data_IF_490369746046
#
_entry.id   IF_490369746046
#
_cell.length_a   1.000
_cell.length_b   1.000
_cell.length_c   1.000
_cell.angle_alpha   90.00
_cell.angle_beta   90.00
_cell.angle_gamma   90.00
#
_symmetry.space_group_name_H-M   'P 1'
#
loop_
_entity.id
_entity.type
_entity.pdbx_description
1 polymer ?
#
# COMPACT_ATOMS: atom_id res chain seq x y z
N UNK A 1 5.40 63.11 -69.84
CA UNK A 1 3.70 62.25 -70.39
C UNK A 1 4.08 60.86 -70.33
N UNK A 2 3.99 60.27 -69.08
CA UNK A 2 4.84 59.18 -68.17
C UNK A 2 3.70 58.12 -68.72
N UNK A 3 4.07 56.96 -69.55
CA UNK A 3 3.02 56.01 -69.55
C UNK A 3 3.28 54.75 -68.40
N UNK A 4 2.25 54.71 -67.42
CA UNK A 4 2.57 53.09 -66.60
C UNK A 4 2.31 52.23 -66.77
N UNK A 5 2.94 51.12 -67.40
CA UNK A 5 2.85 49.55 -67.23
C UNK A 5 2.49 49.15 -66.22
N UNK A 6 1.23 48.24 -66.56
CA UNK A 6 0.68 47.60 -65.22
C UNK A 6 1.26 46.00 -66.03
N UNK A 7 1.99 45.49 -64.78
CA UNK A 7 2.56 44.31 -64.67
C UNK A 7 1.36 43.45 -63.97
N UNK A 8 0.69 42.75 -64.11
CA UNK A 8 -0.35 41.75 -63.59
C UNK A 8 0.38 40.21 -63.31
N UNK A 9 0.73 40.31 -62.02
CA UNK A 9 1.73 39.07 -61.80
C UNK A 9 0.61 38.28 -61.11
N UNK A 10 0.05 37.28 -61.98
CA UNK A 10 -0.58 35.50 -61.17
C UNK A 10 0.06 35.20 -60.41
N UNK A 11 -0.22 35.20 -59.47
CA UNK A 11 0.26 34.33 -57.96
C UNK A 11 -0.75 33.24 -58.18
N UNK A 12 -0.35 31.88 -58.70
CA UNK A 12 -1.12 30.64 -58.01
C UNK A 12 -0.60 30.02 -56.76
N UNK A 13 -1.66 30.42 -55.75
CA UNK A 13 -1.10 30.16 -54.84
C UNK A 13 -1.69 28.60 -54.85
N UNK A 14 -0.47 27.30 -54.87
CA UNK A 14 -1.17 25.73 -54.17
C UNK A 14 -1.35 25.92 -52.87
N UNK A 15 -2.69 25.92 -52.62
CA UNK A 15 -3.02 25.91 -51.55
C UNK A 15 -2.78 24.09 -51.43
N UNK A 16 -1.68 23.28 -50.48
CA UNK A 16 -1.61 22.59 -49.96
C UNK A 16 -1.66 22.40 -48.90
N UNK A 17 -3.30 22.20 -48.60
CA UNK A 17 -4.21 21.19 -47.33
C UNK A 17 -3.69 19.99 -47.34
N UNK A 18 -2.46 20.14 -46.33
CA UNK A 18 -2.03 18.97 -45.28
C UNK A 18 -3.28 19.18 -44.43
N UNK A 19 -3.72 18.19 -44.52
CA UNK A 19 -4.99 17.36 -43.71
C UNK A 19 -4.06 17.03 -42.64
N UNK A 20 -3.63 17.83 -41.35
CA UNK A 20 -3.54 17.45 -40.11
C UNK A 20 -4.60 16.21 -39.90
N UNK A 21 -4.79 15.52 -39.67
CA UNK A 21 -5.77 14.01 -39.10
C UNK A 21 -4.95 14.16 -37.53
N UNK A 22 -5.30 15.39 -37.41
CA UNK A 22 -6.06 15.41 -35.72
C UNK A 22 -7.19 14.45 -35.03
N UNK A 23 -6.28 13.67 -34.34
CA UNK A 23 -6.36 12.51 -33.86
C UNK A 23 -7.81 13.19 -33.15
N UNK A 24 -8.64 13.21 -33.29
CA UNK A 24 -10.51 13.68 -32.24
C UNK A 24 -10.10 12.80 -30.80
N UNK A 25 -9.47 13.12 -29.98
CA UNK A 25 -10.32 12.36 -28.44
C UNK A 25 -11.36 12.18 -28.79
N UNK A 26 -11.82 11.00 -29.24
CA UNK A 26 -12.90 10.75 -28.66
C UNK A 26 -13.87 10.26 -27.01
N UNK A 27 -14.77 11.32 -27.19
CA UNK A 27 -15.56 11.65 -25.58
C UNK A 27 -16.37 10.49 -25.00
N UNK A 28 -16.61 9.42 -25.38
CA UNK A 28 -16.74 7.72 -25.31
C UNK A 28 -15.78 6.76 -25.78
N UNK A 29 -15.99 5.67 -24.78
CA UNK A 29 -15.46 4.16 -25.22
C UNK A 29 -15.78 4.30 -26.69
N UNK A 30 -14.92 3.91 -27.51
CA UNK A 30 -15.01 3.09 -29.05
C UNK A 30 -15.66 1.92 -29.41
N UNK A 31 -16.85 1.39 -29.88
CA UNK A 31 -17.09 0.33 -30.73
C UNK A 31 -15.77 -0.93 -30.48
N UNK A 32 -14.76 -0.57 -30.80
CA UNK A 32 -13.41 -1.52 -30.76
C UNK A 32 -12.85 -1.63 -29.30
N UNK A 33 -13.29 -1.43 -28.07
CA UNK A 33 -12.74 -1.56 -26.70
C UNK A 33 -12.45 -2.78 -26.42
N UNK A 34 -13.61 -3.92 -26.53
CA UNK A 34 -13.45 -5.09 -26.66
C UNK A 34 -12.43 -5.86 -27.17
N UNK A 35 -12.14 -5.18 -28.14
CA UNK A 35 -11.45 -5.83 -29.33
C UNK A 35 -9.54 -5.72 -28.49
N UNK A 36 -9.73 -4.10 -28.30
CA UNK A 36 -8.65 -4.07 -27.95
C UNK A 36 -8.17 -4.42 -26.21
N UNK A 37 -8.97 -4.56 -25.38
CA UNK A 37 -9.50 -5.37 -24.36
C UNK A 37 -8.65 -6.56 -24.19
N UNK A 38 -9.22 -7.69 -25.70
CA UNK A 38 -8.40 -9.06 -25.85
C UNK A 38 -7.16 -8.60 -26.52
N UNK A 39 -6.67 -8.11 -26.84
CA UNK A 39 -5.34 -8.00 -27.26
C UNK A 39 -4.29 -7.59 -26.02
N UNK A 40 -4.82 -6.50 -25.61
CA UNK A 40 -3.76 -6.25 -24.24
C UNK A 40 -3.89 -7.07 -22.76
N UNK A 41 -4.78 -7.97 -22.63
CA UNK A 41 -4.85 -8.50 -21.51
C UNK A 41 -3.70 -10.11 -21.44
N UNK A 42 -3.95 -10.47 -22.27
CA UNK A 42 -2.52 -11.92 -22.40
C UNK A 42 -1.39 -11.36 -22.42
N UNK A 43 -1.25 -9.78 -22.82
CA UNK A 43 0.17 -9.49 -22.86
C UNK A 43 0.21 -8.70 -21.28
N UNK A 44 -0.69 -8.20 -20.81
CA UNK A 44 -0.37 -8.30 -19.34
C UNK A 44 -0.12 -8.99 -18.03
N UNK A 45 -1.14 -10.51 -18.56
CA UNK A 45 -0.94 -10.91 -17.76
C UNK A 45 0.60 -11.64 -17.96
N UNK A 46 1.36 -11.86 -18.65
CA UNK A 46 2.85 -12.15 -18.37
C UNK A 46 3.81 -11.32 -17.88
N UNK A 47 3.25 -9.65 -17.20
CA UNK A 47 4.19 -9.16 -16.72
C UNK A 47 4.19 -9.42 -15.13
N UNK A 48 5.52 -9.64 -14.82
CA UNK A 48 5.61 -10.02 -13.48
C UNK A 48 4.88 -9.34 -12.40
N UNK A 49 4.89 -9.48 -11.60
CA UNK A 49 4.30 -8.45 -10.35
C UNK A 49 5.05 -8.21 -9.18
N UNK A 50 5.30 -7.16 -8.99
CA UNK A 50 6.25 -6.41 -7.90
C UNK A 50 5.14 -6.17 -6.91
N UNK A 51 4.68 -6.76 -5.74
CA UNK A 51 3.96 -6.09 -4.74
C UNK A 51 4.25 -5.23 -3.92
N UNK A 52 3.77 -3.92 -3.44
CA UNK A 52 4.57 -3.09 -2.96
C UNK A 52 3.64 -3.30 -1.19
N UNK A 53 2.86 -3.64 -1.09
CA UNK A 53 2.28 -4.13 -0.13
C UNK A 53 1.08 -5.24 0.36
N UNK A 54 1.55 -5.97 1.16
CA UNK A 54 1.04 -7.46 1.39
C UNK A 54 1.57 -7.80 3.05
N UNK A 55 0.08 -8.52 3.73
CA UNK A 55 0.51 -9.41 5.05
C UNK A 55 0.43 -10.62 4.63
N UNK A 56 1.82 -11.35 4.22
CA UNK A 56 1.86 -12.85 3.85
C UNK A 56 2.11 -13.68 5.14
N UNK A 57 1.14 -14.68 5.46
CA UNK A 57 1.54 -15.21 6.68
C UNK A 57 0.08 -16.23 6.36
N UNK A 58 0.22 -17.19 7.77
CA UNK A 58 -0.91 -18.21 8.52
C UNK A 58 -2.06 -17.66 9.39
N UNK A 59 -3.54 -17.68 9.26
CA UNK A 59 -4.01 -17.23 10.13
C UNK A 59 -3.90 -17.05 11.51
N UNK A 60 -3.06 -17.86 12.30
CA UNK A 60 -2.94 -18.23 13.83
C UNK A 60 -1.25 -17.36 13.51
N UNK A 61 -0.80 -16.89 12.44
CA UNK A 61 0.27 -16.34 13.15
C UNK A 61 0.34 -15.24 13.59
N UNK A 62 0.49 -15.15 14.75
CA UNK A 62 0.33 -13.66 15.63
C UNK A 62 1.31 -12.52 15.13
N UNK A 63 2.44 -13.12 14.16
CA UNK A 63 3.27 -11.66 13.61
C UNK A 63 2.83 -11.04 12.41
N UNK A 64 1.78 -11.61 11.19
CA UNK A 64 0.86 -10.87 10.58
C UNK A 64 -0.09 -9.65 10.96
N UNK A 65 -0.15 -8.85 10.47
CA UNK A 65 -1.04 -7.58 11.10
C UNK A 65 -1.57 -7.82 11.72
N UNK A 66 -1.70 -7.00 12.53
CA UNK A 66 -2.87 -7.20 13.96
C UNK A 66 -3.93 -6.00 13.63
N UNK A 67 -3.56 -5.64 12.43
CA UNK A 67 -4.90 -4.94 12.36
C UNK A 67 -5.77 -4.93 11.75
N UNK A 68 -6.45 -6.33 11.59
CA UNK A 68 -7.92 -6.26 10.97
C UNK A 68 -8.62 -6.33 12.31
N UNK A 69 -9.88 -6.12 11.24
CA UNK A 69 -10.81 -5.63 12.19
C UNK A 69 -11.52 -6.45 13.27
N UNK A 70 -12.15 -6.33 14.18
CA UNK A 70 -12.43 -7.31 15.28
C UNK A 70 -13.51 -7.89 14.78
N UNK A 71 -13.29 -9.73 15.77
CA UNK A 71 -14.66 -10.22 14.83
C UNK A 71 -15.57 -9.64 14.86
N UNK A 72 -16.22 -9.96 14.23
CA UNK A 72 -18.32 -9.77 14.28
C UNK A 72 -18.41 -8.02 13.69
N UNK A 73 -17.32 -7.05 12.83
CA UNK A 73 -17.19 -6.14 12.38
C UNK A 73 -17.96 -6.52 11.12
N UNK A 74 -18.72 -5.39 10.06
CA UNK A 74 -19.16 -5.05 9.28
C UNK A 74 -17.99 -5.32 7.50
N UNK A 75 -17.68 -6.26 7.31
CA UNK A 75 -17.09 -6.55 5.71
C UNK A 75 -17.05 -6.00 4.83
N UNK A 76 -16.58 -5.67 3.75
CA UNK A 76 -16.93 -5.59 2.43
C UNK A 76 -17.61 -6.44 1.85
N UNK A 77 -18.27 -6.33 0.86
CA UNK A 77 -19.18 -7.72 0.46
C UNK A 77 -18.47 -8.41 -0.39
N UNK A 78 -16.91 -8.20 -0.93
CA UNK A 78 -16.52 -8.79 -2.10
C UNK A 78 -15.61 -9.93 -0.54
N UNK A 79 -15.15 -9.10 0.23
CA UNK A 79 -14.29 -9.84 1.23
C UNK A 79 -14.70 -11.10 1.74
N UNK A 80 -16.22 -10.63 2.13
CA UNK A 80 -16.70 -11.74 3.04
C UNK A 80 -16.51 -13.06 2.87
N UNK A 81 -16.57 -14.21 3.74
CA UNK A 81 -16.43 -15.62 3.18
C UNK A 81 -17.28 -16.30 2.14
N UNK A 82 -18.51 -15.89 2.09
CA UNK A 82 -19.63 -16.42 1.15
C UNK A 82 -19.41 -15.52 -0.22
N UNK A 83 -18.00 -14.68 -0.84
CA UNK A 83 -17.76 -14.50 -2.06
C UNK A 83 -17.72 -15.79 -2.76
N UNK A 84 -18.23 -16.23 -4.33
CA UNK A 84 -18.01 -16.97 -4.70
C UNK A 84 -16.00 -17.31 -5.43
N UNK A 85 -15.71 -15.87 -5.78
CA UNK A 85 -14.22 -15.84 -6.22
C UNK A 85 -13.60 -16.79 -5.32
N UNK A 86 -14.35 -16.82 -4.01
CA UNK A 86 -13.43 -17.14 -3.27
C UNK A 86 -12.83 -18.82 -3.55
N UNK A 87 -14.15 -19.73 -4.39
CA UNK A 87 -14.09 -21.02 -4.35
C UNK A 87 -12.96 -21.26 -6.09
N UNK A 88 -13.46 -20.23 -7.00
CA UNK A 88 -12.42 -20.24 -8.16
C UNK A 88 -10.63 -19.85 -7.40
N UNK A 89 -10.62 -19.18 -6.31
CA UNK A 89 -9.12 -19.01 -6.01
C UNK A 89 -8.95 -20.07 -5.39
N UNK A 90 -9.52 -21.09 -4.36
CA UNK A 90 -8.87 -21.71 -3.85
C UNK A 90 -8.76 -23.05 -4.47
N UNK A 91 -9.32 -23.35 -5.70
CA UNK A 91 -8.91 -24.37 -6.51
C UNK A 91 -7.74 -24.08 -7.60
N UNK A 92 -7.36 -22.80 -8.01
CA UNK A 92 -6.26 -22.77 -8.66
C UNK A 92 -4.83 -22.38 -8.03
N UNK A 93 -5.44 -21.91 -6.80
CA UNK A 93 -4.28 -21.48 -5.57
C UNK A 93 -3.77 -22.96 -5.28
N UNK A 94 -4.44 -23.67 -4.78
CA UNK A 94 -4.53 -24.96 -4.13
C UNK A 94 -4.90 -26.27 -4.57
N UNK A 95 -5.89 -26.50 -5.29
CA UNK A 95 -6.31 -27.70 -6.08
C UNK A 95 -7.51 -28.01 -4.96
N UNK A 96 -8.30 -27.10 -4.42
CA UNK A 96 -9.64 -27.18 -4.00
C UNK A 96 -10.58 -28.31 -4.63
N UNK A 97 -10.95 -29.33 -3.98
CA UNK A 97 -11.80 -29.95 -4.93
C UNK A 97 -13.30 -29.66 -4.98
N UNK A 98 -13.94 -29.08 -4.25
CA UNK A 98 -15.28 -28.83 -4.14
C UNK A 98 -15.41 -27.23 -4.96
N UNK A 99 -16.92 -27.61 -4.75
CA UNK A 99 -17.70 -26.05 -5.35
C UNK A 99 -18.58 -25.38 -4.09
N UNK A 100 -18.47 -25.95 -3.30
CA UNK A 100 -19.15 -24.95 -2.14
C UNK A 100 -18.34 -24.97 -1.05
N UNK A 101 -18.08 -23.83 0.10
CA UNK A 101 -17.69 -23.85 1.07
C UNK A 101 -18.58 -24.29 2.35
N UNK A 102 -19.44 -25.46 2.00
CA UNK A 102 -19.54 -26.18 3.46
C UNK A 102 -18.46 -26.38 4.66
N UNK A 103 -18.90 -26.21 5.93
CA UNK A 103 -17.86 -26.37 6.98
C UNK A 103 -17.60 -27.57 6.95
N UNK A 104 -18.15 -29.27 6.52
CA UNK A 104 -17.09 -30.00 5.84
C UNK A 104 -15.76 -29.70 5.05
N UNK A 105 -16.09 -28.98 3.67
CA UNK A 105 -15.09 -28.94 2.83
C UNK A 105 -14.37 -27.77 3.25
N UNK A 106 -14.76 -26.62 3.65
CA UNK A 106 -13.48 -25.90 4.55
C UNK A 106 -12.52 -26.67 5.57
N UNK A 107 -12.81 -27.47 6.02
CA UNK A 107 -11.85 -28.05 6.38
C UNK A 107 -10.63 -28.66 5.98
N UNK A 108 -10.88 -29.23 4.18
CA UNK A 108 -9.82 -29.14 3.77
C UNK A 108 -8.79 -28.23 3.46
N UNK A 109 -9.49 -26.83 3.66
CA UNK A 109 -8.47 -25.67 3.11
C UNK A 109 -7.50 -25.67 4.69
N UNK A 110 -8.43 -25.61 5.63
CA UNK A 110 -7.57 -25.91 7.34
C UNK A 110 -6.45 -26.56 7.14
N UNK A 111 -6.72 -28.11 6.87
CA UNK A 111 -5.70 -28.68 7.08
C UNK A 111 -4.68 -28.93 6.13
N UNK A 112 -5.08 -28.14 4.94
CA UNK A 112 -3.73 -28.25 4.36
C UNK A 112 -2.94 -27.12 4.65
N UNK A 113 -3.08 -25.84 4.94
CA UNK A 113 -2.81 -24.26 5.59
C UNK A 113 -2.06 -25.19 6.81
N UNK A 114 -2.28 -25.90 7.68
CA UNK A 114 -1.59 -25.81 8.61
C UNK A 114 -0.21 -26.89 8.59
N UNK A 115 -1.19 -28.01 7.29
CA UNK A 115 0.71 -29.04 6.57
C UNK A 115 1.18 -28.31 6.03
N UNK A 116 0.87 -27.35 5.30
CA UNK A 116 1.78 -26.13 5.27
C UNK A 116 2.70 -25.26 6.30
N UNK A 117 1.63 -24.80 7.32
CA UNK A 117 2.68 -24.18 8.28
C UNK A 117 3.74 -24.98 9.26
N UNK A 118 3.28 -26.37 9.75
CA UNK A 118 3.80 -27.76 9.99
C UNK A 118 4.79 -28.42 9.39
N UNK A 119 4.60 -27.80 8.10
CA UNK A 119 6.28 -28.14 7.00
C UNK A 119 7.30 -26.58 7.03
N UNK A 120 7.06 -25.23 7.79
CA UNK A 120 7.85 -24.33 7.96
C UNK A 120 8.83 -24.02 6.91
N UNK A 121 8.59 -24.20 5.51
CA UNK A 121 9.47 -24.23 4.30
C UNK A 121 8.99 -23.04 3.60
N UNK A 122 10.08 -22.98 2.90
CA UNK A 122 9.64 -21.47 2.08
C UNK A 122 8.74 -22.12 0.54
N UNK A 123 8.42 -23.23 0.29
CA UNK A 123 7.77 -23.77 -0.79
C UNK A 123 6.68 -23.23 -0.89
N UNK A 124 5.83 -23.22 0.18
CA UNK A 124 3.89 -23.00 -0.10
C UNK A 124 3.97 -21.45 -0.87
N UNK A 125 4.70 -20.42 -0.01
CA UNK A 125 4.44 -19.48 -0.30
C UNK A 125 4.97 -18.90 -1.95
N UNK A 126 6.26 -19.20 -1.80
CA UNK A 126 6.96 -19.23 -3.14
C UNK A 126 6.43 -20.05 -4.30
N UNK A 127 5.84 -21.19 -4.17
CA UNK A 127 4.48 -21.79 -5.55
C UNK A 127 3.16 -20.93 -5.33
N UNK A 128 2.99 -20.24 -4.41
CA UNK A 128 1.70 -19.02 -4.76
C UNK A 128 2.01 -18.39 -5.53
N UNK A 129 3.17 -17.36 -5.37
CA UNK A 129 3.92 -16.55 -6.28
C UNK A 129 3.96 -16.95 -7.84
N UNK A 130 4.47 -18.33 -7.82
CA UNK A 130 4.66 -18.45 -9.06
C UNK A 130 3.43 -18.58 -10.05
N UNK A 131 2.56 -18.83 -9.52
CA UNK A 131 1.28 -19.22 -10.04
C UNK A 131 1.08 -18.29 -10.80
N UNK A 132 1.21 -16.73 -9.99
CA UNK A 132 0.22 -15.30 -10.13
C UNK A 132 1.15 -14.83 -10.97
N UNK A 133 2.29 -15.25 -11.44
CA UNK A 133 3.82 -14.81 -11.89
C UNK A 133 3.66 -13.10 -10.92
N UNK A 134 4.23 -13.15 -9.86
CA UNK A 134 4.84 -12.26 -8.80
C UNK A 134 6.40 -12.63 -8.07
N UNK A 135 6.74 -11.52 -9.10
CA UNK A 135 8.23 -11.36 -8.62
C UNK A 135 8.66 -11.60 -7.42
N UNK A 136 8.44 -10.04 -6.95
CA UNK A 136 8.20 -9.73 -5.32
C UNK A 136 7.18 -9.36 -4.51
N UNK A 137 7.18 -9.41 -3.25
CA UNK A 137 6.39 -9.01 -2.01
C UNK A 137 7.14 -8.20 -1.09
N UNK A 138 6.64 -6.89 -0.97
CA UNK A 138 6.58 -6.24 0.00
C UNK A 138 5.91 -6.98 1.53
N UNK A 139 6.73 -7.39 2.41
CA UNK A 139 5.88 -8.14 3.61
C UNK A 139 5.84 -7.03 4.86
N UNK A 140 4.64 -6.39 4.92
CA UNK A 140 4.17 -5.76 6.06
C UNK A 140 4.11 -6.84 7.48
N UNK A 141 4.55 -7.00 8.31
CA UNK A 141 5.00 -8.33 9.17
C UNK A 141 5.63 -7.56 10.59
N UNK A 142 5.00 -7.97 11.73
CA UNK A 142 5.85 -7.95 12.62
C UNK A 142 7.55 -8.14 12.87
N UNK A 143 6.80 -9.59 12.72
CA UNK A 143 8.45 -10.20 12.36
C UNK A 143 8.38 -10.74 11.14
N UNK A 144 9.53 -11.34 10.11
CA UNK A 144 9.52 -12.21 9.16
C UNK A 144 10.15 -13.50 9.92
N UNK A 145 8.93 -14.55 9.37
CA UNK A 145 8.95 -16.17 9.67
C UNK A 145 9.76 -16.65 8.52
N UNK A 146 10.45 -17.93 8.84
CA UNK A 146 11.34 -18.54 8.38
C UNK A 146 10.71 -19.17 6.80
N UNK A 147 9.41 -19.40 7.29
CA UNK A 147 8.61 -19.54 6.10
C UNK A 147 8.76 -19.36 4.88
N UNK A 148 8.35 -17.92 4.88
CA UNK A 148 8.90 -16.51 3.72
C UNK A 148 10.10 -16.30 2.97
N UNK A 149 10.51 -17.01 1.80
CA UNK A 149 11.87 -16.51 1.22
C UNK A 149 12.67 -15.79 1.03
N UNK A 150 13.19 -15.10 1.82
CA UNK A 150 13.90 -13.57 1.52
C UNK A 150 14.41 -13.02 0.81
N UNK A 151 14.31 -14.00 -0.84
CA UNK A 151 14.66 -13.55 -2.17
C UNK A 151 13.44 -12.98 -2.50
N UNK A 152 12.22 -13.35 -1.93
CA UNK A 152 11.04 -12.23 -2.96
C UNK A 152 10.08 -12.11 -1.67
N UNK A 153 10.09 -12.26 -0.45
CA UNK A 153 9.46 -11.43 0.53
C UNK A 153 10.41 -10.47 1.09
N UNK A 154 10.41 -9.44 0.49
CA UNK A 154 11.15 -7.96 1.45
C UNK A 154 10.29 -7.54 2.93
N UNK A 155 10.96 -7.31 4.22
CA UNK A 155 10.31 -7.08 5.13
C UNK A 155 10.17 -5.42 5.31
N UNK A 156 9.01 -5.26 5.60
CA UNK A 156 8.51 -3.65 6.13
C UNK A 156 7.93 -4.02 7.49
N UNK A 157 8.64 -3.22 8.33
CA UNK A 157 8.44 -3.52 9.82
C UNK A 157 7.72 -1.88 10.18
N UNK A 158 6.79 -1.93 10.99
CA UNK A 158 6.01 -1.62 12.35
C UNK A 158 6.29 -0.75 13.05
N UNK A 159 6.23 0.87 12.85
CA UNK A 159 6.70 1.52 13.86
C UNK A 159 6.15 2.04 14.49
N UNK A 160 4.79 2.39 14.66
CA UNK A 160 3.75 2.85 15.56
C UNK A 160 3.87 2.75 17.15
N UNK A 161 4.08 1.57 17.50
CA UNK A 161 4.39 0.92 19.15
C UNK A 161 5.42 2.22 19.56
N UNK A 162 6.08 2.87 18.89
CA UNK A 162 6.89 3.88 19.42
C UNK A 162 6.31 5.51 19.91
N UNK A 163 4.95 4.86 19.36
CA UNK A 163 4.02 5.88 20.01
C UNK A 163 3.21 6.29 21.22
N UNK A 164 3.44 4.42 21.49
CA UNK A 164 3.04 4.49 22.83
C UNK A 164 3.38 3.58 24.10
N UNK A 165 4.52 4.73 24.28
CA UNK A 165 5.31 4.03 25.37
C UNK A 165 4.95 4.19 27.03
N UNK A 166 4.00 4.64 27.12
CA UNK A 166 3.40 5.39 28.39
C UNK A 166 1.97 4.25 28.73
N UNK A 167 1.44 4.77 29.93
CA UNK A 167 0.33 3.96 30.51
C UNK A 167 -0.92 4.40 29.53
N UNK A 168 -1.42 3.70 28.75
CA UNK A 168 -2.33 3.25 27.58
C UNK A 168 -3.69 3.12 28.03
N UNK A 169 -3.86 2.76 29.70
CA UNK A 169 -4.63 2.20 29.88
C UNK A 169 -6.54 3.13 29.11
N UNK A 170 -6.41 4.30 29.46
CA UNK A 170 -7.39 4.91 29.61
C UNK A 170 -7.51 4.83 27.72
N UNK A 171 -6.48 4.86 26.81
CA UNK A 171 -6.55 4.69 25.37
C UNK A 171 -7.28 3.35 24.83
N UNK A 172 -6.79 2.24 25.84
CA UNK A 172 -7.09 0.81 25.46
C UNK A 172 -9.27 0.59 25.83
N UNK A 173 -9.44 1.25 26.86
CA UNK A 173 -10.84 1.27 27.38
C UNK A 173 -11.80 2.19 26.61
N UNK A 174 -10.83 3.00 25.50
CA UNK A 174 -11.67 4.01 24.85
C UNK A 174 -13.23 3.73 23.85
N UNK A 175 -12.31 2.54 22.76
CA UNK A 175 -13.28 1.58 21.96
C UNK A 175 -13.19 0.49 22.25
N UNK A 176 -14.14 -0.32 21.46
CA UNK A 176 -13.51 -2.06 21.08
C UNK A 176 -12.47 -2.19 20.65
N UNK A 177 -12.38 -1.24 19.32
CA UNK A 177 -11.18 -1.51 18.39
C UNK A 177 -9.51 -1.09 19.32
N UNK A 178 -9.36 -0.41 20.16
CA UNK A 178 -8.32 -0.08 20.74
C UNK A 178 -7.98 -0.88 21.86
N UNK A 179 -9.13 -1.03 22.41
CA UNK A 179 -8.90 -2.57 23.60
C UNK A 179 -8.04 -3.68 22.79
N UNK A 180 -8.00 -3.74 21.23
CA UNK A 180 -7.20 -4.84 20.52
C UNK A 180 -5.72 -4.27 20.26
N UNK A 181 -6.03 -3.31 19.20
CA UNK A 181 -5.04 -2.60 18.70
C UNK A 181 -3.70 -2.04 19.40
N UNK A 182 -4.95 -1.17 20.78
CA UNK A 182 -3.31 -0.67 21.26
C UNK A 182 -2.18 -1.55 22.70
N UNK A 183 -3.05 -2.93 22.93
CA UNK A 183 -1.92 -4.03 23.44
C UNK A 183 -1.30 -4.92 22.68
N UNK A 184 -1.41 -4.71 21.36
CA UNK A 184 -0.19 -5.37 20.27
C UNK A 184 0.76 -4.42 19.78
N UNK A 185 0.39 -2.88 20.15
CA UNK A 185 1.26 -2.18 19.95
C UNK A 185 2.58 -2.25 21.02
N UNK A 186 2.06 -2.20 22.56
CA UNK A 186 2.57 -2.34 23.52
C UNK A 186 3.18 -3.33 23.80
N UNK A 187 2.45 -4.71 22.49
CA UNK A 187 3.58 -5.94 22.70
C UNK A 187 4.62 -6.14 21.68
N UNK A 188 4.31 -5.07 20.64
CA UNK A 188 5.57 -4.81 19.87
C UNK A 188 6.66 -4.12 20.63
N UNK A 189 5.84 -2.75 21.21
CA UNK A 189 7.52 -2.16 21.70
C UNK A 189 8.23 -2.67 23.06
N UNK A 190 7.18 -3.68 23.42
CA UNK A 190 8.24 -4.88 24.21
C UNK A 190 8.78 -5.79 23.67
N UNK A 191 8.51 -6.08 22.35
CA UNK A 191 9.42 -7.13 21.58
C UNK A 191 10.75 -5.97 21.45
N UNK A 192 11.13 -5.21 21.13
CA UNK A 192 11.71 -4.08 20.26
C UNK A 192 12.54 -3.70 21.39
N UNK A 193 12.26 -3.70 22.65
CA UNK A 193 13.12 -3.28 23.58
C UNK A 193 13.46 -4.33 24.18
N UNK A 194 13.24 -5.99 24.09
CA UNK A 194 13.67 -7.28 24.55
C UNK A 194 15.31 -7.52 23.51
N UNK A 195 14.95 -6.65 22.27
CA UNK A 195 15.94 -7.04 21.08
C UNK A 195 16.87 -6.36 21.17
N UNK A 196 16.66 -4.81 21.65
CA UNK A 196 17.70 -3.90 22.19
C UNK A 196 18.04 -3.83 23.33
N UNK A 197 18.37 -5.05 24.14
CA UNK A 197 18.39 -5.60 25.72
C UNK A 197 18.03 -4.16 26.74
N UNK A 198 16.65 -3.69 26.57
CA UNK A 198 16.03 -2.53 27.30
C UNK A 198 14.81 -3.31 28.28
N UNK A 199 15.38 -3.40 29.88
CA UNK A 199 14.49 -3.81 30.54
C UNK A 199 13.18 -2.83 30.72
N UNK A 200 13.34 -1.26 30.84
CA UNK A 200 12.22 -0.25 31.31
C UNK A 200 12.57 1.01 29.66
N UNK A 201 11.46 1.62 29.86
CA UNK A 201 11.98 2.94 29.47
C UNK A 201 13.11 3.76 29.83
N UNK A 202 13.89 4.12 28.62
CA UNK A 202 15.17 5.12 29.08
C UNK A 202 14.53 6.27 30.04
N UNK A 203 16.10 6.46 30.74
CA UNK A 203 15.78 7.96 32.23
C UNK A 203 15.52 9.03 31.55
N UNK A 204 15.70 9.26 29.74
CA UNK A 204 15.33 10.69 29.11
C UNK A 204 15.03 10.48 28.11
N UNK A 205 14.34 11.30 27.02
CA UNK A 205 13.62 11.15 26.09
C UNK A 205 14.97 11.06 24.90
N UNK A 206 15.91 11.82 25.15
CA UNK A 206 17.16 11.78 24.75
C UNK A 206 17.99 10.07 24.12
N UNK A 207 17.43 9.22 25.01
CA UNK A 207 18.01 7.50 25.72
C UNK A 207 16.56 7.05 24.49
N UNK A 208 15.66 7.16 25.11
CA UNK A 208 14.33 6.99 24.12
C UNK A 208 14.28 7.28 22.29
N UNK A 209 14.88 8.37 22.00
CA UNK A 209 15.19 8.59 20.80
C UNK A 209 16.32 7.67 19.98
N UNK A 210 17.29 7.29 21.19
CA UNK A 210 18.31 7.04 20.75
C UNK A 210 17.99 5.05 20.70
N UNK A 211 17.19 4.70 21.29
CA UNK A 211 16.31 3.44 21.12
C UNK A 211 15.71 3.15 19.81
N UNK A 212 15.10 4.08 19.27
CA UNK A 212 14.21 4.16 18.44
C UNK A 212 15.33 4.05 16.90
N UNK A 213 16.57 5.03 17.63
CA UNK A 213 16.87 5.24 16.41
C UNK A 213 17.91 3.52 16.37
N UNK A 214 18.41 3.31 16.94
CA UNK A 214 19.24 1.85 17.14
C UNK A 214 18.31 0.35 16.47
N UNK A 215 17.28 0.67 17.15
CA UNK A 215 15.92 -0.17 16.35
C UNK A 215 15.98 -0.23 15.15
N UNK A 216 16.02 0.70 14.97
CA UNK A 216 14.99 1.01 12.93
C UNK A 216 16.90 0.32 12.29
N UNK A 217 18.13 1.11 12.72
CA UNK A 217 18.83 0.59 12.07
C UNK A 217 19.41 -0.77 12.35
N UNK A 218 18.71 -1.77 13.40
CA UNK A 218 19.46 -2.71 13.27
C UNK A 218 18.05 -3.67 12.26
N UNK A 219 16.74 -3.07 12.64
CA UNK A 219 16.01 -3.63 11.74
C UNK A 219 16.55 -3.71 10.08
N UNK A 220 16.98 -3.00 9.89
CA UNK A 220 17.16 -2.49 8.44
C UNK A 220 18.82 -3.49 7.78
N UNK A 221 19.66 -2.87 8.65
CA UNK A 221 21.41 -3.25 8.56
C UNK A 221 21.39 -5.31 9.27
N UNK A 222 21.04 -5.34 9.90
CA UNK A 222 20.91 -7.19 10.50
C UNK A 222 19.71 -8.06 10.50
N UNK A 223 18.60 -7.38 10.15
CA UNK A 223 17.20 -7.82 10.00
C UNK A 223 16.54 -7.88 8.32
N UNK A 224 17.85 -7.14 7.34
CA UNK A 224 16.92 -6.75 6.30
C UNK A 224 15.32 -6.37 5.87
N UNK A 225 15.13 -5.39 6.92
CA UNK A 225 14.15 -4.07 6.60
C UNK A 225 14.05 -3.03 5.43
N UNK A 226 13.37 -3.34 4.33
CA UNK A 226 13.56 -2.42 3.46
C UNK A 226 12.73 -1.03 3.34
N UNK A 227 11.48 -1.30 3.78
CA UNK A 227 11.26 0.10 4.61
C UNK A 227 10.37 0.00 5.64
N UNK A 228 9.71 1.33 6.15
CA UNK A 228 8.96 1.14 7.83
C UNK A 228 7.87 1.35 7.13
N UNK A 229 6.80 0.95 8.12
CA UNK A 229 5.13 1.02 7.63
C UNK A 229 4.70 1.70 9.07
N UNK A 230 4.00 2.68 8.86
CA UNK A 230 2.86 3.73 9.99
C UNK A 230 1.35 3.18 9.58
N UNK A 231 0.58 2.98 10.59
CA UNK A 231 -0.91 2.08 10.80
C UNK A 231 -1.62 3.48 11.39
N UNK A 232 -1.16 4.92 11.48
CA UNK A 232 -1.55 5.52 12.39
C UNK A 232 -3.04 6.22 12.10
N UNK A 233 -3.48 5.63 10.94
CA UNK A 233 -4.86 6.37 10.24
C UNK A 233 -5.81 4.98 11.46
N UNK A 234 -5.71 4.36 11.87
CA UNK A 234 -6.58 3.26 12.68
C UNK A 234 -6.59 3.96 14.36
N UNK A 235 -5.41 4.77 15.02
CA UNK A 235 -5.60 5.35 15.93
C UNK A 235 -5.79 6.60 16.38
N UNK A 236 -5.23 7.21 15.51
CA UNK A 236 -5.65 9.01 15.13
C UNK A 236 -5.56 9.30 13.87
N UNK A 237 -5.48 10.67 13.96
CA UNK A 237 -5.61 11.73 12.90
C UNK A 237 -3.78 11.42 12.50
N UNK A 238 -4.30 11.44 10.70
CA UNK A 238 -2.51 11.84 9.75
C UNK A 238 -2.14 12.88 9.72
N UNK A 239 -2.82 14.05 10.59
CA UNK A 239 -2.39 15.20 10.98
C UNK A 239 -1.30 15.34 12.00
N UNK A 240 0.16 15.39 11.51
CA UNK A 240 1.51 15.88 12.35
C UNK A 240 1.57 16.87 12.74
N UNK A 241 1.46 17.38 13.63
CA UNK A 241 2.43 18.69 14.16
C UNK A 241 4.00 18.67 14.24
N UNK A 242 4.66 19.11 14.44
CA UNK A 242 5.78 19.68 14.27
C UNK A 242 6.62 20.47 15.74
N UNK A 243 5.86 19.78 16.80
CA UNK A 243 6.35 20.35 18.22
C UNK A 243 8.04 20.19 18.97
N UNK A 244 7.90 21.19 19.79
CA UNK A 244 9.62 21.81 19.74
C UNK A 244 9.90 20.19 20.24
N UNK A 245 11.05 19.87 20.77
CA UNK A 245 11.99 19.22 21.18
C UNK A 245 11.74 19.11 22.88
N UNK A 246 11.59 20.26 23.37
CA UNK A 246 11.54 20.76 24.60
C UNK A 246 9.95 20.02 25.50
N UNK A 247 8.78 20.20 24.30
CA UNK A 247 7.57 19.90 24.43
C UNK A 247 7.80 18.61 24.76
N UNK A 248 8.12 17.62 23.71
CA UNK A 248 7.89 15.86 24.25
C UNK A 248 8.96 15.52 25.23
N UNK A 249 10.28 16.83 25.64
CA UNK A 249 11.02 16.18 26.79
C UNK A 249 10.03 16.08 28.23
N UNK A 250 9.77 17.52 28.36
CA UNK A 250 8.69 17.82 29.22
C UNK A 250 7.36 16.47 29.64
N UNK A 251 6.86 15.91 28.29
CA UNK A 251 5.67 14.93 28.74
C UNK A 251 6.62 13.89 28.57
N UNK A 252 7.80 13.52 28.03
CA UNK A 252 8.07 12.05 28.40
C UNK A 252 8.86 12.09 29.91
N UNK A 253 9.60 13.39 30.58
CA UNK A 253 9.87 13.22 31.80
C UNK A 253 8.69 12.67 32.78
N UNK A 254 7.48 13.77 32.60
CA UNK A 254 6.05 13.24 33.24
C UNK A 254 5.63 11.90 33.04
N UNK A 255 5.99 11.57 32.38
CA UNK A 255 5.25 10.17 32.28
C UNK A 255 5.98 8.62 32.53
N UNK A 256 7.32 8.60 31.93
CA UNK A 256 8.12 7.43 31.92
C UNK A 256 8.33 6.90 32.47
N UNK A 257 7.53 7.27 33.79
CA UNK A 257 8.31 6.48 35.36
C UNK A 257 6.17 5.92 36.01
N UNK A 258 4.98 6.19 35.20
CA UNK A 258 3.74 6.27 35.09
C UNK A 258 2.92 7.34 34.78
N UNK A 259 1.88 7.19 35.10
CA UNK A 259 0.38 7.90 34.95
C UNK A 259 0.74 8.02 33.67
N UNK A 260 -1.37 8.61 33.36
CA UNK A 260 -1.83 8.26 31.83
C UNK A 260 -1.57 9.97 31.20
N UNK A 261 -1.11 10.40 29.74
CA UNK A 261 -0.91 11.48 30.03
C UNK A 261 -2.56 12.09 29.11
N UNK A 262 -2.67 13.33 28.90
CA UNK A 262 -3.65 14.02 28.49
C UNK A 262 -3.80 13.50 27.05
N UNK A 263 -5.18 13.65 26.37
CA UNK A 263 -4.95 13.32 24.91
C UNK A 263 -4.20 14.16 24.09
N UNK A 264 -3.96 15.52 24.65
CA UNK A 264 -2.87 16.43 23.80
C UNK A 264 -2.13 16.38 24.26
N UNK A 265 -1.31 15.68 25.33
CA UNK A 265 0.01 15.79 25.35
C UNK A 265 0.29 14.67 24.85
N UNK A 266 -0.52 13.13 24.94
CA UNK A 266 -0.12 12.25 23.80
C UNK A 266 0.05 12.26 22.68
N UNK A 267 -0.75 13.50 21.68
CA UNK A 267 -1.01 13.88 20.39
C UNK A 267 0.53 14.59 20.60
N UNK A 268 0.87 15.29 21.05
CA UNK A 268 1.95 16.35 21.14
C UNK A 268 3.20 15.36 20.92
N UNK A 269 3.56 14.52 21.86
CA UNK A 269 5.18 13.69 21.91
C UNK A 269 5.15 12.52 20.85
N UNK A 270 3.05 11.78 20.60
CA UNK A 270 3.42 11.24 19.14
C UNK A 270 3.77 11.85 17.73
N UNK A 271 3.37 13.17 17.57
CA UNK A 271 3.94 14.09 16.46
C UNK A 271 5.44 13.91 16.64
N UNK A 272 5.95 14.64 17.78
CA UNK A 272 7.73 14.76 17.91
C UNK A 272 7.90 13.48 17.46
N UNK A 273 7.51 12.18 18.03
CA UNK A 273 8.19 10.79 17.65
C UNK A 273 8.27 10.01 16.35
N UNK A 274 6.98 10.51 15.36
CA UNK A 274 6.63 10.56 14.03
C UNK A 274 7.83 11.25 13.36
N UNK A 275 8.15 12.55 13.68
CA UNK A 275 9.44 13.31 13.06
C UNK A 275 11.13 12.69 13.76
N UNK A 276 11.21 12.41 14.36
CA UNK A 276 12.07 11.41 14.97
C UNK A 276 12.29 10.06 13.60
N UNK A 277 11.06 9.43 13.78
CA UNK A 277 10.85 7.99 12.64
C UNK A 277 11.07 8.42 11.68
N UNK A 278 10.67 9.23 10.84
CA UNK A 278 10.95 9.76 9.42
C UNK A 278 12.40 10.68 9.14
N UNK A 279 13.06 11.27 10.07
CA UNK A 279 14.38 11.64 9.83
C UNK A 279 15.22 10.54 10.28
N UNK A 280 15.17 9.46 10.81
CA UNK A 280 15.82 8.12 10.72
C UNK A 280 15.51 7.28 9.65
N UNK A 281 14.61 7.25 8.75
CA UNK A 281 14.45 6.51 8.11
C UNK A 281 15.20 7.07 6.64
N UNK A 282 14.93 8.55 6.21
CA UNK A 282 16.07 9.58 5.68
C UNK A 282 17.55 9.03 5.94
N UNK A 283 17.65 9.19 7.11
CA UNK A 283 19.31 8.42 7.16
C UNK A 283 19.83 7.31 6.49
N UNK A 284 18.78 5.99 6.73
CA UNK A 284 18.70 4.68 6.60
C UNK A 284 18.09 4.55 4.84
N UNK A 285 17.96 5.47 3.95
CA UNK A 285 17.37 5.42 2.73
C UNK A 285 16.34 4.67 2.41
N UNK A 286 15.55 4.43 3.66
CA UNK A 286 14.34 3.68 3.41
C UNK A 286 13.30 4.30 3.24
N UNK A 287 11.99 3.38 2.48
CA UNK A 287 10.62 3.97 2.01
C UNK A 287 10.04 4.13 3.52
N UNK A 288 9.12 5.28 3.83
CA UNK A 288 7.98 5.37 4.84
C UNK A 288 6.65 5.41 3.59
N UNK A 289 6.42 3.78 4.37
CA UNK A 289 4.68 3.91 3.98
C UNK A 289 3.63 4.46 4.82
N UNK A 290 2.44 4.53 4.68
CA UNK A 290 1.90 5.60 5.61
C UNK A 290 0.40 4.88 5.07
N UNK A 291 0.11 4.33 5.87
CA UNK A 291 -1.53 3.72 5.50
C UNK A 291 -2.61 4.96 5.84
N UNK A 292 -3.43 5.16 4.29
CA UNK A 292 -3.98 5.98 4.08
C UNK A 292 -5.66 6.20 3.99
N UNK A 293 -6.28 6.47 4.49
CA UNK A 293 -8.06 6.26 4.54
C UNK A 293 -7.90 4.97 4.49
N UNK A 294 -8.81 4.51 3.48
CA UNK A 294 -9.94 3.06 3.72
C UNK A 294 -9.20 1.82 4.58
N UNK A 295 -9.93 1.90 6.09
CA UNK A 295 -9.62 1.06 7.06
C UNK A 295 -11.02 0.40 7.45
N UNK A 296 -11.37 -0.67 8.12
CA UNK A 296 -12.04 -1.89 8.34
C UNK A 296 -12.75 -1.69 10.29
N UNK A 297 -13.89 -1.26 10.35
CA UNK A 297 -14.14 -1.35 12.01
C UNK A 297 -15.11 -0.10 11.99
N UNK A 298 -15.94 -0.37 13.01
CA UNK A 298 -16.98 0.55 13.45
C UNK A 298 -16.65 1.98 13.92
N UNK A 299 -15.06 2.26 14.30
CA UNK A 299 -14.51 3.25 14.88
C UNK A 299 -13.39 3.72 14.07
N UNK A 300 -13.11 3.11 13.25
CA UNK A 300 -12.37 3.76 11.77
C UNK A 300 -12.67 5.07 11.35
N UNK A 301 -11.88 5.84 11.26
CA UNK A 301 -12.50 7.55 10.82
C UNK A 301 -11.78 8.05 9.69
N UNK A 302 -12.60 7.67 8.34
CA UNK A 302 -11.87 8.47 7.39
C UNK A 302 -11.55 9.92 7.44
N UNK A 303 -12.08 10.56 8.02
CA UNK A 303 -11.39 11.94 8.30
C UNK A 303 -10.48 12.17 8.77
N UNK A 304 -9.80 10.95 9.73
CA UNK A 304 -8.74 10.85 10.30
C UNK A 304 -7.58 10.46 9.53
N UNK A 305 -7.78 9.41 8.45
CA UNK A 305 -7.14 8.73 7.62
C UNK A 305 -6.91 9.62 6.37
N UNK A 306 -7.78 10.68 6.20
CA UNK A 306 -7.80 11.43 4.94
C UNK A 306 -6.02 11.87 4.31
N UNK A 307 -5.62 11.61 3.47
CA UNK A 307 -3.98 12.07 2.88
C UNK A 307 -4.22 13.26 2.90
N UNK A 308 -5.06 13.79 2.85
CA UNK A 308 -4.59 15.41 2.91
C UNK A 308 -4.38 16.13 4.40
N UNK A 309 -4.48 15.20 5.33
CA UNK A 309 -4.10 15.46 6.53
C UNK A 309 -1.96 15.49 6.49
N UNK A 310 -1.79 14.80 5.82
CA UNK A 310 -0.60 14.56 5.10
C UNK A 310 -0.14 15.53 4.78
N UNK A 311 -0.37 16.44 4.41
CA UNK A 311 0.57 17.42 2.68
C UNK A 311 1.21 18.38 3.83
N UNK A 312 1.17 18.39 5.31
CA UNK A 312 2.47 19.56 5.59
C UNK A 312 3.53 18.86 5.55
N UNK A 313 3.44 17.31 5.79
CA UNK A 313 4.46 16.76 6.34
C UNK A 313 5.17 16.54 4.80
N UNK A 314 4.30 16.04 3.43
CA UNK A 314 5.05 15.43 2.63
C UNK A 314 5.56 16.79 1.87
N UNK A 315 5.35 18.42 1.92
CA UNK A 315 5.65 19.94 1.41
C UNK A 315 6.89 19.98 2.20
N UNK A 316 6.83 19.11 3.31
CA UNK A 316 8.19 19.69 4.31
C UNK A 316 9.45 19.98 3.71
N UNK A 317 10.21 20.90 3.50
CA UNK A 317 11.65 21.18 2.58
C UNK A 317 12.03 20.15 3.58
N UNK A 318 12.51 19.79 4.67
CA UNK A 318 13.18 19.11 5.49
C UNK A 318 13.43 17.39 5.01
N UNK A 319 12.46 17.15 4.31
CA UNK A 319 11.79 15.72 4.43
C UNK A 319 11.93 15.74 2.15
N UNK A 320 12.99 16.54 1.79
CA UNK A 320 12.64 16.31 0.22
C UNK A 320 13.38 15.11 -0.38
N UNK A 321 14.46 15.02 0.66
CA UNK A 321 14.80 13.25 0.38
C UNK A 321 14.64 11.97 1.15
N UNK A 322 13.29 11.99 1.45
CA UNK A 322 12.86 11.09 2.23
C UNK A 322 11.71 10.62 0.87
N UNK A 323 11.68 9.46 0.44
CA UNK A 323 10.67 8.69 -0.09
C UNK A 323 8.90 8.21 1.19
N UNK A 324 8.22 9.13 0.13
CA UNK A 324 6.45 8.61 0.98
C UNK A 324 5.84 7.30 0.11
N UNK A 325 5.42 7.05 0.67
CA UNK A 325 4.25 5.99 -0.17
C UNK A 325 3.19 5.56 0.99
N UNK A 326 2.55 6.29 -0.15
CA UNK A 326 0.85 6.37 0.36
C UNK A 326 -0.14 5.13 -0.37
N UNK A 327 -0.25 4.12 0.93
CA UNK A 327 -0.68 3.27 0.95
C UNK A 327 -2.42 2.98 0.35
N UNK A 328 -3.22 2.13 0.06
CA UNK A 328 -4.83 2.45 0.00
C UNK A 328 -5.06 3.28 -0.99
N UNK A 329 -4.16 3.53 -2.18
CA UNK A 329 -4.49 4.96 -2.84
C UNK A 329 -5.16 5.91 -2.44
N UNK A 330 -5.05 5.66 -0.76
CA UNK A 330 -5.57 6.92 0.02
C UNK A 330 -7.73 6.81 -0.73
N UNK A 331 -7.85 5.77 -1.17
CA UNK A 331 -9.65 5.31 -1.43
C UNK A 331 -10.50 5.96 -0.31
N UNK A 332 -11.43 6.49 0.18
CA UNK A 332 -12.08 7.20 -1.09
C UNK A 332 -11.26 8.61 -1.77
N UNK A 333 -10.44 9.28 -1.10
CA UNK A 333 -9.66 10.31 -1.35
C UNK A 333 -8.28 9.92 -2.65
N UNK A 334 -8.74 9.11 -3.04
CA UNK A 334 -7.85 8.51 -4.34
C UNK A 334 -7.54 10.10 -5.58
N UNK A 335 -7.88 10.42 -5.70
CA UNK A 335 -8.04 12.04 -6.59
C UNK A 335 -7.24 12.76 -6.04
N UNK A 336 -7.22 13.09 -4.71
CA UNK A 336 -6.28 13.96 -3.85
C UNK A 336 -4.94 13.61 -3.67
N UNK A 337 -4.92 12.12 -3.46
CA UNK A 337 -4.23 11.01 -3.34
C UNK A 337 -2.93 10.90 -4.32
N UNK A 338 -3.93 11.33 -5.73
CA UNK A 338 -2.95 10.99 -6.99
C UNK A 338 -2.45 12.81 -7.11
N UNK A 339 -2.97 13.29 -7.06
CA UNK A 339 -2.38 15.22 -6.78
C UNK A 339 -1.42 15.14 -5.67
N UNK A 340 -1.21 14.37 -4.72
CA UNK A 340 -0.29 14.51 -4.17
C UNK A 340 1.16 14.19 -4.19
N UNK A 341 0.77 12.97 -5.33
CA UNK A 341 2.32 12.31 -6.28
C UNK A 341 3.10 13.49 -6.99
N UNK A 342 2.43 14.44 -6.76
CA UNK A 342 2.97 16.00 -7.67
C UNK A 342 4.46 16.13 -7.19
N UNK A 343 4.35 15.69 -5.66
CA UNK A 343 5.43 16.09 -4.81
C UNK A 343 6.25 15.00 -5.04
N UNK A 344 7.72 15.74 -5.68
CA UNK A 344 8.60 14.22 -6.17
C UNK A 344 8.87 13.43 -5.71
N UNK A 345 8.81 13.19 -3.96
CA UNK A 345 9.57 12.56 -3.65
C UNK A 345 8.26 11.07 -2.94
N UNK A 346 7.12 11.23 -3.30
CA UNK A 346 5.90 10.92 -2.82
C UNK A 346 5.28 9.98 -3.94
N UNK A 347 4.42 8.63 -3.89
CA UNK A 347 4.63 7.53 -4.60
C UNK A 347 3.34 7.26 -3.85
N UNK A 348 2.12 6.35 -4.95
CA UNK A 348 0.53 5.98 -4.08
C UNK A 348 1.09 4.71 -4.60
N UNK A 349 0.62 3.43 -3.74
CA UNK A 349 -0.28 2.29 -4.21
C UNK A 349 -1.50 1.89 -4.41
N UNK A 350 -1.95 0.93 -5.14
CA UNK A 350 -3.18 0.53 -5.02
C UNK A 350 -3.68 -0.36 -3.85
N UNK A 351 -3.08 -0.96 -3.21
CA UNK A 351 -3.31 -2.00 -2.00
C UNK A 351 -4.87 -2.11 -1.66
N UNK A 352 -5.38 -2.90 -1.50
CA UNK A 352 -6.70 -3.74 -1.35
C UNK A 352 -7.79 -3.24 -2.13
N UNK A 353 -7.63 -2.05 -2.81
CA UNK A 353 -8.97 -1.90 -3.33
C UNK A 353 -9.26 -3.02 -4.81
N UNK A 354 -7.96 -3.44 -5.14
CA UNK A 354 -8.01 -4.59 -6.09
C UNK A 354 -9.57 -5.90 -5.17
N UNK A 355 -9.49 -6.19 -3.79
CA UNK A 355 -10.21 -6.75 -3.31
C UNK A 355 -11.35 -6.51 -3.07
N UNK A 356 -11.99 -5.20 -2.45
CA UNK A 356 -12.86 -5.08 -2.24
C UNK A 356 -13.60 -4.06 -3.35
N UNK A 357 -13.15 -3.58 -4.29
CA UNK A 357 -13.89 -3.02 -5.94
C UNK A 357 -14.27 -3.93 -6.96
N UNK A 358 -15.06 -4.65 -7.53
CA UNK A 358 -15.27 -5.11 -8.49
C UNK A 358 -14.35 -4.42 -9.95
N UNK A 359 -13.81 -5.46 -10.21
CA UNK A 359 -12.82 -4.72 -11.55
C UNK A 359 -13.57 -3.64 -12.53
N UNK A 360 -14.86 -3.78 -12.71
CA UNK A 360 -15.84 -2.82 -13.70
C UNK A 360 -15.30 -1.17 -12.59
N UNK A 361 -15.41 -1.50 -11.15
CA UNK A 361 -15.04 -0.18 -10.35
C UNK A 361 -13.88 0.55 -10.44
N UNK A 362 -13.03 -0.69 -10.41
CA UNK A 362 -11.61 -0.30 -9.97
C UNK A 362 -11.07 0.21 -11.34
N UNK A 363 -11.19 -0.40 -12.64
CA UNK A 363 -10.91 0.41 -13.91
C UNK A 363 -11.24 1.81 -13.86
N UNK A 364 -12.34 2.20 -13.24
CA UNK A 364 -12.24 3.99 -13.06
C UNK A 364 -11.18 4.49 -12.35
N UNK A 365 -11.20 3.61 -10.97
CA UNK A 365 -10.11 4.50 -10.38
C UNK A 365 -8.48 4.46 -11.17
N UNK A 366 -8.12 3.32 -11.85
CA UNK A 366 -6.92 3.44 -12.28
C UNK A 366 -6.90 4.14 -13.89
N UNK A 367 -7.86 4.71 -14.27
CA UNK A 367 -7.81 5.33 -15.51
C UNK A 367 -7.83 6.73 -15.17
N UNK A 368 -8.22 6.74 -13.86
CA UNK A 368 -7.66 8.67 -13.19
C UNK A 368 -5.93 8.27 -12.75
N UNK A 369 -5.60 7.51 -12.15
CA UNK A 369 -4.82 7.42 -11.42
C UNK A 369 -3.54 7.19 -12.14
N UNK A 370 -3.61 6.64 -13.45
CA UNK A 370 -2.26 6.39 -15.02
C UNK A 370 -2.74 7.79 -15.97
N UNK A 371 -3.78 8.37 -15.88
CA UNK A 371 -3.67 9.84 -16.80
C UNK A 371 -2.92 10.77 -15.89
N UNK A 372 -2.84 10.96 -14.56
CA UNK A 372 -2.55 11.76 -13.88
C UNK A 372 -0.16 11.69 -14.01
N UNK A 373 0.18 10.55 -13.06
CA UNK A 373 1.55 10.73 -12.24
C UNK A 373 1.81 9.28 -12.63
N UNK A 374 1.91 8.55 -13.58
CA UNK A 374 1.70 7.08 -13.89
C UNK A 374 3.25 6.56 -13.13
N UNK A 375 4.56 7.02 -13.61
CA UNK A 375 5.70 6.98 -12.50
C UNK A 375 5.93 7.15 -11.19
N UNK A 376 4.46 7.24 -10.38
CA UNK A 376 4.13 7.42 -9.09
C UNK A 376 3.65 6.04 -8.77
N UNK A 377 2.63 5.51 -9.17
CA UNK A 377 1.50 4.53 -9.10
C UNK A 377 2.49 2.86 -9.12
N UNK A 378 2.19 2.54 -8.22
CA UNK A 378 2.29 1.10 -8.10
C UNK A 378 1.23 0.07 -7.73
N UNK A 379 1.63 -1.01 -8.17
CA UNK A 379 0.69 -2.27 -7.55
C UNK A 379 0.81 -2.66 -6.52
N UNK A 380 -0.34 -3.26 -5.69
CA UNK A 380 0.03 -3.81 -4.21
C UNK A 380 -1.17 -4.24 -3.88
N UNK A 381 -0.84 -5.69 -3.47
CA UNK A 381 -2.32 -6.35 -3.24
C UNK A 381 -3.06 -6.44 -1.59
N UNK A 382 -2.64 -6.19 -1.14
CA UNK A 382 -2.75 -6.08 0.60
C UNK A 382 -3.19 -7.36 0.94
N UNK A 383 -2.74 -8.17 0.29
CA UNK A 383 -3.04 -9.52 0.81
C UNK A 383 -2.88 -10.10 2.28
N UNK A 384 -3.53 -10.75 2.88
CA UNK A 384 -3.84 -11.26 3.83
C UNK A 384 -4.85 -12.48 4.03
N UNK A 385 -4.29 -13.66 5.65
CA UNK A 385 -5.71 -14.27 5.69
C UNK A 385 -6.75 -13.25 6.31
N UNK A 386 -7.55 -13.79 5.57
CA UNK A 386 -9.11 -13.39 5.85
C UNK A 386 -9.51 -14.16 7.01
N UNK A 387 -9.16 -15.52 7.19
CA UNK A 387 -9.51 -16.91 8.26
C UNK A 387 -8.99 -17.64 8.23
N UNK A 388 -9.13 -18.74 8.87
CA UNK A 388 -8.57 -20.10 9.53
C UNK A 388 -8.86 -20.81 7.83
N UNK A 389 -9.65 -20.44 7.30
CA UNK A 389 -10.33 -21.00 5.70
C UNK A 389 -9.56 -20.65 4.76
N UNK A 390 -9.76 -18.84 4.67
CA UNK A 390 -9.19 -18.53 3.50
C UNK A 390 -8.08 -17.58 3.93
N UNK A 391 -7.13 -17.91 3.24
CA UNK A 391 -5.69 -17.57 3.31
C UNK A 391 -4.77 -16.57 2.79
N UNK A 392 -3.86 -15.92 3.32
CA UNK A 392 -3.75 -14.82 1.91
C UNK A 392 -3.39 -15.61 0.80
N UNK A 393 -3.46 -16.56 0.08
CA UNK A 393 -3.13 -16.85 -1.15
C UNK A 393 -4.54 -16.88 -2.25
N UNK A 394 -5.68 -16.91 -1.36
CA UNK A 394 -6.75 -16.02 -2.09
C UNK A 394 -6.89 -14.46 -2.42
N UNK A 395 -6.34 -13.99 -1.17
CA UNK A 395 -6.16 -12.87 -1.00
C UNK A 395 -5.25 -12.34 -2.37
N UNK A 396 -4.12 -12.73 -2.54
CA UNK A 396 -3.02 -12.12 -3.50
C UNK A 396 -3.94 -12.93 -4.98
N UNK A 397 -4.51 -13.96 -5.16
CA UNK A 397 -5.22 -14.40 -6.09
C UNK A 397 -6.31 -13.02 -6.56
N UNK A 398 -7.20 -12.98 -5.83
CA UNK A 398 -8.00 -11.86 -5.85
C UNK A 398 -7.47 -10.50 -6.33
N UNK A 399 -6.79 -10.28 -5.54
CA UNK A 399 -5.92 -8.93 -6.20
C UNK A 399 -5.13 -9.03 -7.29
N UNK A 400 -4.66 -9.87 -8.06
CA UNK A 400 -3.71 -9.98 -8.99
C UNK A 400 -4.70 -10.12 -10.06
N UNK A 401 -5.75 -11.32 -10.45
CA UNK A 401 -7.24 -11.23 -11.52
C UNK A 401 -7.33 -9.67 -10.98
N UNK A 402 -8.13 -9.03 -10.36
CA UNK A 402 -8.53 -8.04 -10.14
C UNK A 402 -7.98 -7.19 -11.09
N UNK A 403 -6.76 -6.87 -10.40
CA UNK A 403 -5.83 -5.92 -11.14
C UNK A 403 -5.58 -6.01 -12.32
N UNK A 404 -5.34 -7.07 -12.92
CA UNK A 404 -5.20 -7.43 -14.41
C UNK A 404 -6.34 -7.08 -14.97
N UNK A 405 -7.29 -6.99 -14.48
CA UNK A 405 -8.16 -7.45 -15.65
C UNK A 405 -8.90 -5.82 -15.46
N UNK A 406 -9.26 -5.06 -14.47
CA UNK A 406 -9.08 -3.82 -14.30
C UNK A 406 -8.48 -2.71 -14.98
N UNK A 407 -6.94 -3.18 -15.35
CA UNK A 407 -5.89 -2.36 -16.29
C UNK A 407 -5.82 -2.99 -17.27
N UNK A 408 -6.14 -3.82 -18.12
CA UNK A 408 -6.72 -4.29 -18.88
C UNK A 408 -7.94 -3.21 -19.99
N UNK A 409 -8.85 -3.27 -18.98
CA UNK A 409 -10.47 -2.71 -19.56
C UNK A 409 -10.29 -0.68 -19.14
N UNK A 410 -8.92 -0.72 -18.31
CA UNK A 410 -8.83 0.71 -17.99
C UNK A 410 -7.89 1.45 -19.06
N UNK A 411 -7.28 0.77 -19.45
CA UNK A 411 -5.84 0.67 -20.87
C UNK A 411 -6.84 0.64 -22.19
N UNK A 412 -7.80 -0.22 -22.66
CA UNK A 412 -8.29 -0.28 -23.77
C UNK A 412 -9.17 0.57 -23.87
N UNK A 413 -9.89 0.96 -22.73
CA UNK A 413 -10.85 2.32 -23.17
C UNK A 413 -10.05 3.25 -23.13
N UNK A 414 -8.90 3.75 -22.64
CA UNK A 414 -7.92 5.26 -23.11
C UNK A 414 -7.23 4.98 -24.31
N UNK A 415 -7.63 3.62 -24.57
CA UNK A 415 -6.52 3.51 -26.46
C UNK A 415 -7.81 4.20 -27.37
N UNK A 416 -9.18 3.03 -26.72
CA UNK A 416 -9.79 3.76 -27.74
C UNK A 416 -10.41 4.56 -28.09
N UNK A 417 -10.42 5.61 -26.82
CA UNK A 417 -10.70 7.21 -26.54
C UNK A 417 -9.19 8.04 -27.88
N UNK A 418 -8.65 7.33 -28.25
CA UNK A 418 -7.15 8.02 -28.95
C UNK A 418 -5.98 8.74 -27.69
N UNK A 419 -6.67 8.42 -26.15
CA UNK A 419 -5.32 9.10 -25.30
C UNK A 419 -4.03 8.53 -25.49
N UNK A 420 -3.86 6.96 -25.35
CA UNK A 420 -2.91 6.47 -25.83
C UNK A 420 -2.94 5.49 -26.87
N UNK A 421 -1.41 5.09 -27.21
CA UNK A 421 -1.18 4.03 -28.28
C UNK A 421 -1.11 2.66 -27.80
N UNK A 422 -1.51 1.55 -27.96
CA UNK A 422 -1.18 0.72 -27.36
C UNK A 422 0.24 0.44 -27.07
N UNK A 423 1.21 0.20 -27.77
CA UNK A 423 2.81 0.16 -27.33
C UNK A 423 2.41 0.85 -25.76
N UNK A 424 2.26 2.57 -25.78
CA UNK A 424 1.92 3.40 -24.35
C UNK A 424 1.52 2.56 -22.97
N UNK A 425 0.22 2.12 -23.42
CA UNK A 425 -0.91 1.24 -23.03
C UNK A 425 0.05 0.64 -22.06
N UNK A 426 0.79 -0.75 -22.65
CA UNK A 426 1.85 -1.77 -22.57
C UNK A 426 2.84 -1.20 -21.57
N UNK A 427 3.88 0.14 -22.03
CA UNK A 427 4.63 0.94 -21.29
C UNK A 427 4.25 1.32 -19.94
N UNK A 428 2.64 1.91 -19.52
CA UNK A 428 2.20 1.91 -18.28
C UNK A 428 1.49 0.81 -17.70
N UNK A 429 1.10 -0.19 -18.35
CA UNK A 429 1.20 -1.82 -17.99
C UNK A 429 2.38 -1.83 -16.82
N UNK A 430 3.41 -2.06 -17.27
CA UNK A 430 4.79 -2.70 -17.07
C UNK A 430 5.02 -1.59 -15.85
N UNK A 431 5.18 -0.20 -16.23
CA UNK A 431 5.16 0.66 -14.81
C UNK A 431 4.57 0.57 -13.85
N UNK A 432 3.02 0.34 -14.10
CA UNK A 432 2.32 -0.14 -12.50
C UNK A 432 2.54 -0.91 -11.82
N UNK A 433 2.63 -2.33 -12.81
CA UNK A 433 2.40 -3.74 -12.34
C UNK A 433 3.76 -4.08 -11.61
N UNK A 434 5.07 -3.23 -12.11
CA UNK A 434 6.39 -4.09 -12.13
C UNK A 434 7.37 -2.76 -11.59
N UNK A 435 7.43 -1.93 -12.59
CA UNK A 435 8.88 -1.03 -12.96
C UNK A 435 9.08 -0.03 -12.22
N UNK A 436 7.82 0.52 -11.65
CA UNK A 436 7.70 1.65 -10.93
C UNK A 436 8.37 1.00 -9.08
N UNK A 437 7.80 0.07 -8.76
CA UNK A 437 8.39 -0.33 -7.40
C UNK A 437 9.49 -0.94 -7.86
N UNK A 438 10.12 -1.69 -8.26
CA UNK A 438 11.10 -2.54 -8.77
C UNK A 438 12.47 -1.17 -9.13
N UNK A 439 12.00 -0.40 -9.20
CA UNK A 439 12.84 1.05 -9.24
C UNK A 439 12.88 1.39 -7.99
N UNK A 440 11.95 1.43 -6.93
CA UNK A 440 12.04 2.73 -5.90
C UNK A 440 13.11 1.38 -4.94
N UNK A 441 12.99 0.18 -5.06
CA UNK A 441 13.47 -0.70 -3.85
C UNK A 441 14.77 -1.42 -4.36
N UNK A 442 15.08 -1.38 -5.67
CA UNK A 442 16.10 -2.27 -6.57
C UNK A 442 17.24 -1.45 -6.92
N UNK A 443 17.06 0.21 -6.17
CA UNK A 443 18.35 0.27 -6.07
C UNK A 443 19.15 0.35 -5.00
N UNK A 444 19.05 -0.34 -4.06
CA UNK A 444 19.52 -0.11 -2.66
C UNK A 444 20.39 -1.64 -2.32
N UNK A 445 21.80 -1.77 -3.70
CA UNK A 445 22.93 -2.57 -3.23
C UNK A 445 24.02 -2.11 -3.26
#
# INVERSE_FOLDING_TARGET
MKRLLHFTLALAACLLVTRIAGAQARPLPGPDVQKIYDRLLPQIEKIPLYDNHAHPGFGDDSDVDAMAAPPGETDFMRTRADNPEFITAAKQMLGYPYNDFSPEHLKWLVDKSKAAEAAGDTKYFNSILDKLNTETVLANRAMMPTYLDPKRFHWVFFVDSFFYPFDNSERTASTPDMGVYIPLQEKMLGRYKKMEGIEGLPSDLAGYEDFIRRTMTDNVEKRGGVAMKFEAAYFRSLYFTDPPRSAAEAIYAKYRAGGVPTPEEYVTFQDYIFRVLINQAGKLHIATHIHSAVGIGDYFSLRNGNVLNLENVLRDQRYKGQTFVLLHGGWPYYKEAALLTAVKNVYLDTSFQSEFLYPSQFKEVLKQLLTLFPDKMMYASDAFPFNDALGAEESFWLSARSTRTALAAALAELVSEGAFTEPKAMELAHMYLHDNAAKLYGGSK
#
